data_IF_953911936445
#
_entry.id   IF_953911936445
#
_cell.length_a   1.000
_cell.length_b   1.000
_cell.length_c   1.000
_cell.angle_alpha   90.00
_cell.angle_beta   90.00
_cell.angle_gamma   90.00
#
_symmetry.space_group_name_H-M   'P 1'
#
loop_
_entity.id
_entity.type
_entity.pdbx_description
1 polymer ?
#
# COMPACT_ATOMS: atom_id res chain seq x y z
N UNK A 1 10.39 11.93 -16.31
CA UNK A 1 10.17 10.25 -15.74
C UNK A 1 11.48 10.05 -14.51
N UNK A 2 12.42 10.68 -14.88
CA UNK A 2 13.87 10.10 -13.48
C UNK A 2 13.07 10.90 -12.47
N UNK A 3 12.19 11.80 -11.97
CA UNK A 3 12.07 12.19 -10.70
C UNK A 3 11.02 11.59 -10.02
N UNK A 4 10.36 10.15 -10.88
CA UNK A 4 9.53 9.25 -10.26
C UNK A 4 10.97 8.46 -9.43
N UNK A 5 12.04 7.86 -10.14
CA UNK A 5 12.99 7.13 -9.20
C UNK A 5 13.30 7.94 -8.18
N UNK A 6 13.63 9.10 -8.19
CA UNK A 6 14.04 10.30 -7.36
C UNK A 6 13.18 9.92 -5.66
N UNK A 7 11.71 10.20 -6.26
CA UNK A 7 10.75 10.39 -5.11
C UNK A 7 10.79 8.91 -4.09
N UNK A 8 10.84 7.97 -5.35
CA UNK A 8 10.54 6.46 -4.55
C UNK A 8 12.04 6.16 -3.64
N UNK A 9 13.38 6.80 -4.43
CA UNK A 9 14.45 6.06 -4.03
C UNK A 9 14.07 7.12 -2.31
N UNK A 10 13.72 8.22 -2.31
CA UNK A 10 14.00 9.23 -0.72
C UNK A 10 12.83 8.30 0.13
N UNK A 11 11.82 8.08 -0.68
CA UNK A 11 10.60 7.60 0.17
C UNK A 11 10.39 6.28 0.74
N UNK A 12 11.22 5.40 0.83
CA UNK A 12 11.74 4.11 0.49
C UNK A 12 13.34 4.38 1.15
N UNK A 13 14.53 4.36 1.26
CA UNK A 13 15.98 4.55 1.49
C UNK A 13 16.21 3.53 0.31
N UNK A 14 15.47 3.33 -0.88
CA UNK A 14 15.79 2.01 -1.84
C UNK A 14 16.55 2.70 -3.15
N UNK A 15 17.37 3.16 -3.60
CA UNK A 15 17.95 3.63 -5.06
C UNK A 15 17.62 2.87 -5.94
N UNK A 16 18.18 1.48 -5.83
CA UNK A 16 18.07 0.50 -6.64
C UNK A 16 16.37 0.05 -7.58
N UNK A 17 15.90 -0.23 -6.21
CA UNK A 17 14.46 -0.45 -6.02
C UNK A 17 13.36 0.70 -7.09
N UNK A 18 13.98 2.32 -6.54
CA UNK A 18 13.37 3.28 -7.14
C UNK A 18 13.56 2.86 -8.88
N UNK A 19 14.90 2.71 -9.49
CA UNK A 19 15.43 2.75 -10.36
C UNK A 19 14.84 1.41 -11.67
N UNK A 20 14.55 0.10 -10.62
CA UNK A 20 13.98 -0.95 -11.41
C UNK A 20 12.55 -0.97 -11.41
N UNK A 21 12.12 0.09 -10.95
CA UNK A 21 10.49 0.76 -10.71
C UNK A 21 10.47 1.30 -12.42
N UNK A 22 11.15 2.05 -12.82
CA UNK A 22 11.16 2.68 -13.79
C UNK A 22 11.64 1.87 -15.02
N UNK A 23 12.29 1.17 -14.59
CA UNK A 23 12.58 0.08 -16.01
C UNK A 23 11.61 -0.89 -16.66
N UNK A 24 11.32 -1.28 -15.27
CA UNK A 24 9.37 -1.90 -15.19
C UNK A 24 8.39 -2.02 -15.39
N UNK A 25 8.43 -0.82 -14.86
CA UNK A 25 7.00 -0.81 -14.76
C UNK A 25 6.31 0.72 -15.61
N UNK A 26 7.08 1.18 -16.39
CA UNK A 26 7.08 3.11 -16.74
C UNK A 26 7.45 3.07 -18.24
N UNK A 27 9.19 1.79 -18.11
CA UNK A 27 9.67 2.50 -19.58
C UNK A 27 9.45 1.46 -20.57
N UNK A 28 9.56 -0.14 -19.78
CA UNK A 28 9.77 -1.05 -19.91
C UNK A 28 10.84 -1.49 -20.97
N UNK A 29 11.58 -0.68 -21.02
CA UNK A 29 12.70 -0.50 -21.69
C UNK A 29 14.30 -0.42 -21.03
N UNK A 30 15.15 -1.61 -21.00
CA UNK A 30 16.06 -1.93 -20.31
C UNK A 30 17.20 -1.21 -21.28
N UNK A 31 17.50 0.24 -21.59
CA UNK A 31 18.59 1.27 -22.28
C UNK A 31 19.51 1.93 -21.27
N UNK A 32 20.95 1.81 -21.89
CA UNK A 32 21.90 2.68 -20.75
C UNK A 32 21.34 3.92 -20.58
N UNK A 33 21.01 4.71 -21.75
CA UNK A 33 20.48 6.29 -21.73
C UNK A 33 19.45 6.53 -21.02
N UNK A 34 18.71 5.92 -20.46
CA UNK A 34 17.13 5.67 -19.58
C UNK A 34 18.02 5.00 -18.12
N UNK A 35 18.44 3.70 -17.90
CA UNK A 35 19.18 3.13 -16.51
C UNK A 35 20.01 4.36 -16.06
N UNK A 36 20.79 4.21 -16.46
CA UNK A 36 22.17 5.68 -15.52
C UNK A 36 21.67 6.98 -15.20
N UNK A 37 20.90 7.68 -16.01
CA UNK A 37 20.35 8.91 -15.58
C UNK A 37 19.28 8.50 -14.13
N UNK A 38 18.44 7.71 -14.39
CA UNK A 38 17.85 7.08 -13.24
C UNK A 38 18.34 6.63 -12.03
N UNK A 39 19.28 5.80 -12.18
CA UNK A 39 19.97 5.37 -11.22
C UNK A 39 20.83 6.55 -10.40
N UNK A 40 21.58 7.39 -11.38
CA UNK A 40 21.83 8.71 -10.45
C UNK A 40 21.04 9.62 -9.97
N UNK A 41 20.25 9.67 -10.33
CA UNK A 41 18.86 10.55 -10.02
C UNK A 41 18.49 9.82 -8.54
N UNK A 42 18.16 8.74 -8.99
CA UNK A 42 17.89 7.63 -7.35
C UNK A 42 18.89 7.78 -6.58
N UNK A 43 20.34 7.86 -6.64
CA UNK A 43 20.84 7.46 -5.52
C UNK A 43 21.88 8.86 -5.18
N UNK A 44 21.20 9.90 -6.12
CA UNK A 44 21.60 11.58 -5.16
C UNK A 44 20.34 11.60 -4.70
N UNK A 45 19.21 11.55 -4.56
CA UNK A 45 18.03 11.77 -4.10
C UNK A 45 18.21 11.04 -2.58
N UNK A 46 18.49 9.62 -2.79
CA UNK A 46 18.72 9.04 -1.06
C UNK A 46 19.71 9.41 -0.31
N UNK A 47 20.61 10.24 -0.98
CA UNK A 47 21.52 10.88 -0.30
C UNK A 47 21.25 12.15 0.01
N UNK A 48 20.79 12.95 -0.44
CA UNK A 48 20.07 14.14 -0.04
C UNK A 48 19.18 13.93 1.46
N UNK A 49 18.04 12.62 1.03
CA UNK A 49 17.32 12.62 1.81
C UNK A 49 18.00 12.17 2.82
N UNK A 50 19.11 11.03 3.46
CA UNK A 50 19.84 10.77 4.64
C UNK A 50 20.70 11.67 5.50
N UNK A 51 20.92 13.53 4.17
CA UNK A 51 21.60 14.29 5.17
C UNK A 51 21.06 14.98 5.60
N UNK A 52 19.25 14.96 5.57
CA UNK A 52 18.16 15.87 5.86
C UNK A 52 17.46 15.39 7.04
N UNK A 53 17.14 13.54 6.72
CA UNK A 53 16.14 12.88 7.91
C UNK A 53 16.61 11.79 8.36
N UNK A 54 17.99 11.36 8.11
CA UNK A 54 18.56 10.31 8.48
C UNK A 54 18.66 9.37 7.81
N UNK A 55 18.88 7.83 7.87
CA UNK A 55 19.21 6.55 7.36
C UNK A 55 17.90 5.80 7.45
N UNK A 56 16.88 6.17 8.46
CA UNK A 56 15.50 5.32 8.70
C UNK A 56 14.40 5.70 7.67
N UNK A 57 14.15 4.92 6.50
CA UNK A 57 13.41 5.08 5.53
C UNK A 57 11.71 5.62 6.21
N UNK A 58 11.01 6.22 5.98
CA UNK A 58 9.76 6.15 5.93
C UNK A 58 8.69 5.44 6.35
N UNK A 59 8.70 4.28 5.96
CA UNK A 59 7.84 2.97 6.64
C UNK A 59 8.91 1.93 7.11
N UNK A 60 9.65 2.83 8.37
CA UNK A 60 10.40 1.94 9.06
C UNK A 60 9.71 1.21 10.15
N UNK A 61 9.49 -0.41 9.84
CA UNK A 61 9.01 -1.61 10.81
C UNK A 61 9.87 -1.83 11.66
N UNK A 62 9.86 -1.90 13.10
CA UNK A 62 10.91 -2.60 13.95
C UNK A 62 10.91 -4.22 14.30
N UNK A 63 11.59 -5.10 13.40
CA UNK A 63 11.65 -6.31 13.00
C UNK A 63 12.63 -6.78 14.34
N UNK A 64 11.53 -7.47 14.99
CA UNK A 64 12.23 -7.63 16.71
C UNK A 64 12.50 -9.00 16.65
N UNK A 65 11.91 -10.01 15.89
CA UNK A 65 11.75 -11.33 15.90
C UNK A 65 12.19 -11.62 14.68
N UNK A 66 12.46 -13.17 14.93
CA UNK A 66 12.99 -14.31 13.43
C UNK A 66 11.28 -15.15 13.49
N UNK A 67 10.60 -14.89 12.12
CA UNK A 67 9.93 -15.89 11.60
C UNK A 67 10.71 -17.19 11.83
N UNK A 68 10.33 -18.51 12.35
CA UNK A 68 10.36 -19.39 12.50
C UNK A 68 10.32 -20.31 11.31
N UNK A 69 11.01 -21.17 10.90
CA UNK A 69 11.17 -21.67 8.87
C UNK A 69 9.52 -22.83 9.15
N UNK A 70 9.33 -23.25 10.03
CA UNK A 70 7.65 -23.47 9.91
C UNK A 70 6.72 -23.05 9.64
N UNK A 71 7.08 -21.67 9.34
CA UNK A 71 5.96 -20.54 8.76
C UNK A 71 6.00 -20.18 7.11
N UNK A 72 7.20 -21.39 6.82
CA UNK A 72 7.38 -20.56 5.30
C UNK A 72 6.73 -21.26 4.29
N UNK A 73 5.76 -22.42 4.28
CA UNK A 73 4.58 -22.71 3.87
C UNK A 73 3.59 -21.91 3.67
N UNK A 74 3.21 -21.21 5.02
CA UNK A 74 2.53 -20.83 4.92
C UNK A 74 2.62 -18.88 4.35
N UNK A 75 3.51 -18.85 4.03
CA UNK A 75 4.13 -17.48 3.23
C UNK A 75 3.34 -17.83 1.51
N UNK A 76 3.54 -18.88 1.34
CA UNK A 76 3.23 -19.19 0.36
C UNK A 76 1.57 -18.96 0.05
N UNK A 77 1.12 -20.13 0.79
CA UNK A 77 -0.33 -19.59 1.34
C UNK A 77 -0.98 -17.99 1.09
N UNK A 78 -0.07 -17.19 1.72
CA UNK A 78 -0.80 -15.53 1.87
C UNK A 78 -0.26 -14.99 0.56
N UNK A 79 0.68 -15.64 -0.20
CA UNK A 79 1.19 -15.27 -1.03
C UNK A 79 0.24 -15.68 -2.29
N UNK A 80 -0.68 -16.25 -2.50
CA UNK A 80 -1.68 -16.63 -3.30
C UNK A 80 -3.15 -16.32 -2.79
N UNK A 81 -2.98 -15.44 -1.84
CA UNK A 81 -4.27 -14.78 -1.28
C UNK A 81 -4.18 -13.69 -1.70
N UNK A 82 -2.89 -12.98 -1.59
CA UNK A 82 -2.37 -11.79 -2.55
C UNK A 82 -2.40 -11.35 -3.49
N UNK A 83 -2.08 -12.69 -4.67
CA UNK A 83 -2.04 -12.66 -5.55
C UNK A 83 -3.58 -12.48 -6.29
N UNK A 84 -4.24 -13.13 -5.57
CA UNK A 84 -5.74 -13.25 -5.81
C UNK A 84 -6.64 -11.69 -5.43
N UNK A 85 -6.10 -11.13 -4.53
CA UNK A 85 -7.29 -10.05 -4.28
C UNK A 85 -6.10 -8.71 -4.78
N UNK A 86 -5.05 -9.14 -5.48
CA UNK A 86 -4.53 -8.00 -6.49
C UNK A 86 -4.84 -7.75 -7.75
N UNK A 87 -5.37 -9.41 -8.36
CA UNK A 87 -6.32 -9.48 -9.53
C UNK A 87 -7.70 -9.08 -9.41
N UNK A 88 -8.34 -9.06 -8.00
CA UNK A 88 -9.34 -8.69 -7.72
C UNK A 88 -9.64 -6.94 -7.87
N UNK A 89 -8.46 -6.43 -7.07
CA UNK A 89 -7.69 -5.10 -7.22
C UNK A 89 -8.32 -4.57 -8.65
N UNK A 90 -6.97 -5.27 -9.41
CA UNK A 90 -7.14 -4.61 -10.90
C UNK A 90 -8.41 -4.87 -11.44
N UNK A 91 -8.75 -5.51 -11.47
CA UNK A 91 -10.53 -5.59 -12.47
C UNK A 91 -11.17 -5.30 -12.13
N UNK A 92 -11.63 -4.70 -10.84
CA UNK A 92 -12.29 -3.80 -10.07
C UNK A 92 -11.80 -2.21 -10.25
N UNK A 93 -10.46 -1.60 -10.39
CA UNK A 93 -10.22 -0.32 -11.10
C UNK A 93 -10.26 -0.35 -12.67
N UNK A 94 -10.33 -1.17 -13.23
CA UNK A 94 -10.50 -1.22 -14.76
C UNK A 94 -12.16 -1.07 -15.06
N UNK A 95 -12.68 -2.09 -13.98
CA UNK A 95 -13.93 -1.84 -14.48
C UNK A 95 -14.96 -0.38 -14.12
N UNK A 96 -14.37 -0.17 -12.67
CA UNK A 96 -14.73 0.92 -12.75
C UNK A 96 -14.77 2.67 -13.31
N UNK A 97 -13.60 2.53 -14.23
CA UNK A 97 -13.78 3.38 -14.97
C UNK A 97 -14.44 3.43 -16.17
N UNK A 98 -15.22 2.36 -16.67
CA UNK A 98 -16.48 1.90 -17.06
C UNK A 98 -17.28 2.74 -16.81
N UNK A 99 -17.82 2.44 -15.32
CA UNK A 99 -19.07 2.33 -14.61
C UNK A 99 -18.94 4.16 -14.48
N UNK A 100 -17.82 4.68 -13.95
CA UNK A 100 -18.26 6.22 -14.27
C UNK A 100 -18.09 7.18 -16.01
N UNK A 101 -17.90 6.37 -16.72
CA UNK A 101 -18.00 7.09 -17.78
C UNK A 101 -19.47 6.89 -18.41
N UNK A 102 -20.19 5.86 -17.64
CA UNK A 102 -21.71 6.21 -17.99
C UNK A 102 -22.46 6.79 -16.73
N UNK A 103 -21.97 8.08 -15.66
CA UNK A 103 -22.33 8.87 -15.52
C UNK A 103 -22.46 10.05 -16.07
N UNK A 104 -23.54 9.72 -16.67
CA UNK A 104 -23.67 11.51 -17.71
C UNK A 104 -24.01 12.29 -17.05
N UNK A 105 -25.05 12.47 -16.08
CA UNK A 105 -25.93 13.37 -15.07
C UNK A 105 -24.64 14.76 -14.33
N UNK A 106 -23.91 14.05 -13.96
CA UNK A 106 -22.28 14.85 -13.62
C UNK A 106 -21.27 15.69 -15.14
N UNK A 107 -20.39 16.52 -14.99
CA UNK A 107 -19.34 16.81 -16.21
C UNK A 107 -18.73 15.96 -15.48
N UNK A 108 -17.56 15.53 -16.27
CA UNK A 108 -16.56 14.58 -15.92
C UNK A 108 -15.89 15.48 -14.74
N UNK A 109 -15.28 16.65 -14.70
CA UNK A 109 -14.44 17.67 -14.17
C UNK A 109 -15.14 17.29 -12.62
N UNK A 110 -15.97 16.92 -12.44
CA UNK A 110 -16.93 17.35 -11.53
C UNK A 110 -16.72 15.79 -10.51
N UNK A 111 -16.58 14.77 -10.85
CA UNK A 111 -16.41 13.52 -10.89
C UNK A 111 -15.54 13.30 -9.72
N UNK A 112 -14.88 13.90 -9.10
CA UNK A 112 -14.03 13.88 -7.80
C UNK A 112 -14.44 14.64 -6.81
N UNK A 113 -15.89 15.49 -6.62
CA UNK A 113 -16.77 15.64 -5.67
C UNK A 113 -17.14 14.09 -4.86
N UNK A 114 -17.50 12.91 -6.00
CA UNK A 114 -18.35 11.49 -4.95
C UNK A 114 -17.13 10.96 -4.20
N UNK A 115 -15.69 11.04 -4.28
CA UNK A 115 -15.05 10.15 -3.77
C UNK A 115 -14.63 11.40 -2.18
N UNK A 116 -14.77 12.64 -2.33
CA UNK A 116 -14.48 13.91 -1.36
C UNK A 116 -15.89 13.90 -0.61
N UNK A 117 -17.14 13.47 -0.96
CA UNK A 117 -18.00 13.51 0.03
C UNK A 117 -18.44 12.12 0.76
N UNK A 118 -17.82 10.84 -0.10
CA UNK A 118 -17.80 9.99 0.91
C UNK A 118 -16.35 9.87 1.82
N UNK A 119 -15.19 10.37 1.66
CA UNK A 119 -14.45 10.38 2.87
C UNK A 119 -14.73 11.14 3.90
N UNK A 120 -15.81 12.26 3.85
CA UNK A 120 -16.17 12.98 5.41
C UNK A 120 -17.01 12.33 5.85
N UNK A 121 -17.94 11.41 5.99
CA UNK A 121 -18.22 9.97 6.96
C UNK A 121 -17.32 9.49 7.51
N UNK A 122 -16.38 8.91 6.66
CA UNK A 122 -15.29 7.65 6.75
C UNK A 122 -14.20 8.80 7.86
N UNK A 123 -14.06 9.68 7.27
CA UNK A 123 -12.72 10.27 8.54
C UNK A 123 -13.59 10.90 10.02
N UNK A 124 -14.66 11.31 9.69
CA UNK A 124 -15.76 11.36 10.98
C UNK A 124 -15.29 10.71 12.14
N UNK A 125 -16.11 9.06 11.09
CA UNK A 125 -15.95 7.43 12.28
C UNK A 125 -14.42 7.05 12.65
N UNK A 126 -13.27 7.40 11.81
CA UNK A 126 -12.00 7.53 12.38
C UNK A 126 -10.95 7.57 11.61
N UNK A 127 -10.14 8.35 11.61
CA UNK A 127 -9.37 9.92 11.12
C UNK A 127 -8.27 9.13 10.79
N UNK A 128 -7.62 7.82 11.30
CA UNK A 128 -7.00 7.25 10.99
C UNK A 128 -6.98 6.15 9.57
N UNK A 129 -8.36 6.01 9.44
CA UNK A 129 -8.70 5.61 7.63
C UNK A 129 -8.36 6.18 6.73
N UNK A 130 -7.97 7.51 7.11
CA UNK A 130 -7.82 8.96 5.96
C UNK A 130 -6.57 8.79 6.09
N UNK A 131 -5.94 9.51 5.19
CA UNK A 131 -4.77 10.52 4.82
C UNK A 131 -3.74 8.97 4.08
N UNK A 132 -2.38 9.96 4.84
CA UNK A 132 -1.39 9.02 4.00
C UNK A 132 -0.66 7.74 5.02
N UNK A 133 -1.42 6.59 4.90
CA UNK A 133 -1.09 5.38 5.05
C UNK A 133 -0.21 5.06 6.26
N UNK A 134 1.21 6.08 6.68
CA UNK A 134 2.18 5.76 8.24
C UNK A 134 1.45 5.60 8.97
N UNK A 135 0.56 6.49 9.88
CA UNK A 135 -0.12 6.61 10.61
C UNK A 135 -1.06 5.11 10.74
N UNK A 136 -1.37 4.78 9.77
CA UNK A 136 -2.67 3.65 9.62
C UNK A 136 -1.97 2.56 9.57
N UNK A 137 -0.59 2.43 9.15
CA UNK A 137 0.12 0.99 9.58
C UNK A 137 0.98 0.84 10.89
N UNK A 138 1.16 2.12 11.34
CA UNK A 138 1.63 2.52 12.43
C UNK A 138 0.75 1.50 14.10
N UNK A 139 -0.79 2.34 13.76
CA UNK A 139 -1.79 1.85 14.45
C UNK A 139 -2.38 0.05 13.84
N UNK A 140 -2.19 -0.09 12.81
CA UNK A 140 -2.20 -1.59 12.99
C UNK A 140 -1.03 -2.38 13.42
N UNK A 141 -0.23 -1.80 13.07
CA UNK A 141 1.39 -2.85 13.65
C UNK A 141 1.44 -2.65 15.05
N UNK A 142 0.57 -1.54 15.81
CA UNK A 142 0.52 -1.18 17.35
C UNK A 142 -0.57 -1.61 17.90
N UNK A 143 -1.31 -2.44 17.27
CA UNK A 143 -2.65 -3.15 17.70
C UNK A 143 -2.26 -4.17 18.26
N UNK A 144 -2.70 -4.07 19.94
CA UNK A 144 -1.77 -5.54 20.89
C UNK A 144 -3.34 -6.66 20.51
N UNK A 145 -2.42 -7.65 20.36
CA UNK A 145 -3.01 -8.53 20.71
C UNK A 145 -3.46 -9.69 21.23
N UNK A 146 -3.60 -8.41 22.61
CA UNK A 146 -4.58 -8.42 23.61
C UNK A 146 -5.89 -8.81 23.71
N UNK A 147 -6.42 -8.96 22.76
CA UNK A 147 -8.11 -8.36 22.89
C UNK A 147 -8.24 -9.77 22.11
N UNK A 148 -9.78 -10.04 22.26
CA UNK A 148 -10.37 -11.18 21.01
C UNK A 148 -9.69 -10.81 19.66
N UNK A 149 -8.94 -12.02 19.62
CA UNK A 149 -8.19 -12.22 18.01
C UNK A 149 -9.82 -12.12 17.05
N UNK A 150 -10.92 -12.52 17.10
CA UNK A 150 -12.16 -12.44 16.55
C UNK A 150 -12.51 -10.81 16.06
N UNK A 151 -12.43 -10.62 16.96
CA UNK A 151 -12.71 -8.69 17.00
C UNK A 151 -11.89 -7.90 16.38
N UNK A 152 -10.71 -8.66 16.46
CA UNK A 152 -9.31 -7.98 15.71
C UNK A 152 -9.88 -8.43 14.13
N UNK A 153 -9.85 -9.00 14.13
CA UNK A 153 -9.55 -9.34 12.82
C UNK A 153 -10.77 -8.96 11.74
N UNK A 154 -12.08 -8.78 12.26
CA UNK A 154 -13.34 -8.33 11.71
C UNK A 154 -13.04 -6.74 11.59
N UNK A 155 -12.25 -6.34 12.32
CA UNK A 155 -11.61 -4.98 12.05
C UNK A 155 -11.02 -4.57 11.19
N UNK A 156 -10.21 -5.15 11.11
CA UNK A 156 -8.86 -5.44 10.13
C UNK A 156 -9.77 -5.38 8.71
N UNK A 157 -10.94 -6.34 8.32
CA UNK A 157 -12.05 -6.78 6.88
C UNK A 157 -12.53 -5.76 6.75
N UNK A 158 -12.68 -5.08 8.04
CA UNK A 158 -13.61 -3.53 7.97
C UNK A 158 -12.90 -2.63 7.31
N UNK A 159 -11.78 -2.10 7.85
CA UNK A 159 -10.62 -1.45 7.29
C UNK A 159 -10.12 -1.71 5.92
N UNK A 160 -10.00 -2.95 5.71
CA UNK A 160 -9.70 -3.32 4.10
C UNK A 160 -10.68 -3.14 2.97
N UNK A 161 -11.54 -3.23 3.53
CA UNK A 161 -13.60 -3.30 2.95
C UNK A 161 -13.59 -1.55 2.58
N UNK A 162 -13.31 -0.87 3.52
CA UNK A 162 -13.37 0.64 3.80
C UNK A 162 -12.30 1.54 2.72
N UNK A 163 -10.65 0.92 2.78
CA UNK A 163 -9.71 1.56 2.00
C UNK A 163 -10.04 0.90 0.71
N UNK A 164 -10.09 -0.33 0.47
CA UNK A 164 -10.59 -0.79 -1.10
C UNK A 164 -11.80 -0.16 -1.84
N UNK A 165 -12.79 -0.10 -1.37
CA UNK A 165 -13.62 0.73 -1.74
C UNK A 165 -13.31 2.41 -2.03
N UNK A 166 -13.04 2.95 -0.80
CA UNK A 166 -12.81 4.31 -0.94
C UNK A 166 -11.36 4.70 -2.59
N UNK A 167 -10.45 3.59 -2.57
CA UNK A 167 -9.31 3.37 -3.19
C UNK A 167 -10.15 3.90 -4.95
N UNK A 168 -10.91 2.30 -5.06
CA UNK A 168 -12.04 1.79 -6.08
C UNK A 168 -12.72 3.19 -6.29
N UNK A 169 -13.16 3.67 -5.51
CA UNK A 169 -14.12 5.20 -6.03
C UNK A 169 -13.34 6.11 -6.70
N UNK A 170 -12.08 6.63 -5.93
CA UNK A 170 -11.44 7.58 -5.41
C UNK A 170 -10.71 7.32 -7.25
N UNK A 171 -10.17 6.07 -7.43
CA UNK A 171 -9.38 5.49 -9.21
C UNK A 171 -10.64 5.90 -10.14
N UNK A 172 -11.46 5.73 -10.40
CA UNK A 172 -12.84 5.57 -10.94
C UNK A 172 -13.37 6.91 -11.13
N UNK A 173 -12.79 7.93 -10.12
CA UNK A 173 -13.25 9.27 -10.35
C UNK A 173 -12.04 10.11 -11.51
N UNK A 174 -11.30 9.73 -12.02
CA UNK A 174 -10.22 9.95 -12.62
C UNK A 174 -9.02 11.00 -11.79
N UNK A 175 -9.19 10.84 -10.65
CA UNK A 175 -8.07 12.13 -9.77
C UNK A 175 -6.98 11.54 -9.91
N UNK A 176 -6.34 12.54 -10.32
CA UNK A 176 -4.51 12.01 -10.36
C UNK A 176 -4.18 11.53 -8.91
N UNK A 177 -3.72 10.53 -8.47
CA UNK A 177 -3.56 9.98 -7.23
C UNK A 177 -2.42 8.88 -7.81
N UNK A 178 -1.53 8.30 -6.88
CA UNK A 178 -0.94 6.96 -6.85
C UNK A 178 -1.45 6.25 -6.15
N UNK A 179 -1.23 4.70 -6.99
CA UNK A 179 -1.89 3.42 -6.21
C UNK A 179 -0.85 2.81 -5.22
N UNK A 180 -0.12 3.16 -5.56
CA UNK A 180 1.31 2.18 -4.64
C UNK A 180 1.10 3.00 -3.45
N UNK A 181 0.64 3.76 -2.73
CA UNK A 181 0.35 3.52 -1.11
C UNK A 181 -0.90 3.07 -0.70
N UNK A 182 -2.14 3.61 -1.33
CA UNK A 182 -3.19 2.56 -0.91
C UNK A 182 -3.14 1.03 -1.34
N UNK A 183 -2.12 0.53 -2.21
CA UNK A 183 -2.17 -1.51 -2.12
C UNK A 183 -1.07 -1.38 -1.09
N UNK A 184 -0.36 -1.10 -0.62
CA UNK A 184 0.80 -0.91 0.41
C UNK A 184 0.07 -0.99 1.36
N UNK A 185 -0.69 -0.12 2.08
CA UNK A 185 -2.00 -0.52 3.08
C UNK A 185 -2.67 -1.71 3.10
N UNK A 186 -3.44 -1.85 1.59
CA UNK A 186 -4.21 -3.22 1.92
C UNK A 186 -3.31 -4.42 1.99
N UNK A 187 -1.67 -4.32 1.43
CA UNK A 187 -0.98 -5.76 1.60
C UNK A 187 -1.01 -5.35 3.23
N UNK A 188 -0.83 -4.86 4.01
CA UNK A 188 -0.31 -4.31 5.61
C UNK A 188 -1.26 -5.24 6.29
N UNK A 189 -2.78 -4.95 5.81
CA UNK A 189 -4.18 -5.25 6.42
C UNK A 189 -3.63 -6.64 6.10
N UNK A 190 -3.98 -7.17 4.94
CA UNK A 190 -4.17 -8.64 4.53
C UNK A 190 -3.03 -9.34 5.38
N UNK A 191 -1.32 -8.80 5.66
CA UNK A 191 -0.47 -9.77 6.44
C UNK A 191 -0.74 -9.55 8.02
N UNK A 192 -1.46 -8.58 8.62
CA UNK A 192 -1.75 -8.21 10.13
C UNK A 192 -3.41 -9.90 9.96
N UNK A 193 -3.80 -9.65 9.25
CA UNK A 193 -4.84 -10.37 9.43
C UNK A 193 -4.13 -12.24 8.85
N UNK A 194 -3.30 -12.54 8.50
CA UNK A 194 -2.93 -13.57 8.24
C UNK A 194 -1.95 -14.07 9.24
N UNK A 195 -0.96 -12.79 9.90
CA UNK A 195 0.04 -12.94 11.14
C UNK A 195 -1.29 -13.23 12.17
N UNK A 196 -2.01 -12.44 12.71
CA UNK A 196 -3.10 -12.74 14.13
C UNK A 196 -3.72 -14.81 13.40
N UNK A 197 -4.16 -14.72 12.01
CA UNK A 197 -4.76 -16.14 11.84
C UNK A 197 -3.48 -17.30 12.12
N UNK A 198 -2.54 -17.04 11.77
CA UNK A 198 -1.09 -17.77 12.45
C UNK A 198 -0.54 -17.81 13.38
N UNK A 199 -0.79 -16.19 14.32
CA UNK A 199 -0.41 -16.78 15.97
C UNK A 199 -1.30 -17.71 16.41
N UNK A 200 -2.71 -17.34 16.65
CA UNK A 200 -3.64 -17.97 17.01
C UNK A 200 -3.97 -19.67 16.79
N UNK A 201 -3.86 -20.11 15.44
CA UNK A 201 -3.30 -21.34 15.14
C UNK A 201 -1.90 -22.20 16.12
N UNK A 202 -0.92 -21.17 16.81
CA UNK A 202 -0.02 -21.80 16.88
C UNK A 202 1.22 -21.94 16.29
N UNK A 203 1.09 -21.70 15.29
CA UNK A 203 2.16 -21.81 14.20
C UNK A 203 3.31 -20.33 14.03
N UNK A 204 2.75 -19.56 14.81
CA UNK A 204 4.14 -18.61 15.00
C UNK A 204 3.94 -18.49 16.25
N UNK A 205 5.00 -17.89 17.46
CA UNK A 205 5.04 -17.39 18.72
C UNK A 205 4.18 -16.33 18.76
N UNK A 206 3.35 -16.03 19.80
CA UNK A 206 2.67 -14.62 20.12
C UNK A 206 4.26 -13.48 20.53
N UNK A 207 5.10 -13.71 20.30
CA UNK A 207 5.98 -13.23 21.03
C UNK A 207 7.18 -12.48 19.11
N UNK A 208 6.97 -12.80 18.26
CA UNK A 208 6.68 -12.24 16.83
C UNK A 208 5.99 -11.31 15.98
#
# INVERSE_FOLDING_TARGET
EYGVTARLSAAFSAPLAGTMFLLEEMTHNFNSRIWIPALTSSIISAFITFLFFGTKPCLYIPITTKLPVASYPWLIVAGIVIGFLAYCFQFAALSLTWWYSRITFIPKEFHSIIPLLLVIPVGLWNPYILGGSHDFIKYVTNMSLSTNWQAMVAILLVYFILRFGGTMIAYGATVPGGIFMPLFVLGTVVGAVTGTILIHMGIIPASC
#
